data_IF_751767510524
#
_entry.id   IF_751767510524
#
_cell.length_a   1.000
_cell.length_b   1.000
_cell.length_c   1.000
_cell.angle_alpha   90.00
_cell.angle_beta   90.00
_cell.angle_gamma   90.00
#
_symmetry.space_group_name_H-M   'P 1'
#
loop_
_entity.id
_entity.type
_entity.pdbx_description
1 polymer ?
#
# COMPACT_ATOMS: atom_id res chain seq x y z
N UNK A 1 -22.24 17.01 12.06
CA UNK A 1 -22.18 15.77 11.50
C UNK A 1 -21.27 15.20 11.81
N UNK A 2 -19.99 13.85 11.77
CA UNK A 2 -19.62 13.19 11.02
C UNK A 2 -20.39 12.26 10.31
N UNK A 3 -20.00 11.70 8.79
CA UNK A 3 -20.59 10.90 8.58
C UNK A 3 -19.75 9.94 8.63
N UNK A 4 -20.18 8.59 8.95
CA UNK A 4 -19.40 7.69 9.40
C UNK A 4 -18.92 7.08 7.62
N UNK A 5 -16.98 6.91 7.88
CA UNK A 5 -17.16 6.62 6.56
C UNK A 5 -17.12 4.97 6.27
N UNK A 6 -17.31 4.12 5.56
CA UNK A 6 -17.59 2.47 5.35
C UNK A 6 -16.09 2.34 4.52
N UNK A 7 -15.30 1.31 5.80
CA UNK A 7 -13.98 1.38 5.27
C UNK A 7 -13.75 0.30 5.76
N UNK A 8 -12.86 -0.68 5.12
CA UNK A 8 -11.61 -1.96 5.98
C UNK A 8 -12.03 -1.60 7.43
N UNK A 9 -11.68 -1.06 7.52
CA UNK A 9 -10.91 -0.25 9.50
C UNK A 9 -12.63 -0.47 10.06
N UNK A 10 -13.48 0.12 9.68
CA UNK A 10 -15.13 0.22 10.43
C UNK A 10 -15.70 -1.73 10.07
N UNK A 11 -15.52 -1.70 8.54
CA UNK A 11 -16.02 -3.19 8.70
C UNK A 11 -15.56 -4.58 9.34
N UNK A 12 -13.99 -4.18 9.51
CA UNK A 12 -13.48 -5.34 10.48
C UNK A 12 -13.40 -4.88 12.09
N UNK A 13 -13.82 -3.96 12.41
CA UNK A 13 -14.24 -3.64 13.59
C UNK A 13 -15.42 -4.06 14.00
N UNK A 14 -16.27 -4.23 13.11
CA UNK A 14 -17.94 -4.27 12.83
C UNK A 14 -17.55 -5.98 13.49
N UNK A 15 -16.45 -6.96 13.11
CA UNK A 15 -16.03 -7.99 12.67
C UNK A 15 -15.14 -8.97 14.24
N UNK A 16 -15.17 -7.58 15.17
CA UNK A 16 -14.43 -7.58 16.60
C UNK A 16 -13.12 -7.58 16.39
N UNK A 17 -12.33 -7.08 15.02
CA UNK A 17 -10.47 -6.94 15.04
C UNK A 17 -10.70 -5.70 15.83
N UNK A 18 -9.12 -6.06 16.61
CA UNK A 18 -8.55 -4.59 16.93
C UNK A 18 -7.43 -3.89 16.01
N UNK A 19 -7.88 -3.04 15.52
CA UNK A 19 -7.39 -1.80 14.66
C UNK A 19 -6.40 -1.39 14.64
N UNK A 20 -5.04 -1.14 14.29
CA UNK A 20 -3.79 -0.25 14.85
C UNK A 20 -3.25 0.30 13.63
N UNK A 21 -3.19 1.45 13.46
CA UNK A 21 -2.47 2.11 12.10
C UNK A 21 -1.04 2.58 13.03
N UNK A 22 -0.33 2.34 12.41
CA UNK A 22 1.88 2.52 12.42
C UNK A 22 2.13 3.65 11.01
N UNK A 23 2.75 4.56 11.63
CA UNK A 23 3.80 5.82 11.17
C UNK A 23 4.53 5.90 11.90
N UNK A 24 5.70 5.97 11.82
CA UNK A 24 6.68 6.73 12.19
C UNK A 24 7.05 8.00 12.30
N UNK A 25 6.33 8.63 11.93
CA UNK A 25 6.55 10.03 11.97
C UNK A 25 5.98 10.77 13.12
N UNK A 26 6.13 12.46 13.11
CA UNK A 26 5.50 12.54 14.34
C UNK A 26 4.27 13.01 14.60
N UNK A 27 3.02 12.87 15.33
CA UNK A 27 1.76 12.19 15.36
C UNK A 27 1.17 13.35 14.64
N UNK A 28 0.47 13.94 14.23
CA UNK A 28 -0.21 14.81 13.16
C UNK A 28 0.56 15.26 12.14
N UNK A 29 1.85 14.61 11.59
CA UNK A 29 2.18 14.50 10.57
C UNK A 29 1.19 14.01 9.31
N UNK A 30 1.13 15.02 7.92
CA UNK A 30 0.32 14.35 6.67
C UNK A 30 -0.90 14.58 7.04
N UNK A 31 -1.43 14.55 8.36
CA UNK A 31 -3.05 14.74 8.82
C UNK A 31 -3.27 12.71 9.20
N UNK A 32 -2.23 12.23 9.35
CA UNK A 32 -2.52 10.60 9.47
C UNK A 32 -3.19 10.19 10.80
N UNK A 33 -2.85 10.94 11.67
CA UNK A 33 -3.91 11.05 13.61
C UNK A 33 -5.01 10.96 13.32
N UNK A 34 -5.56 12.13 12.12
CA UNK A 34 -6.65 12.70 12.02
C UNK A 34 -7.53 11.90 11.30
N UNK A 35 -7.05 11.25 10.49
CA UNK A 35 -7.82 10.49 9.27
C UNK A 35 -7.55 9.04 9.65
N UNK A 36 -6.95 8.20 10.63
CA UNK A 36 -7.18 7.32 11.18
C UNK A 36 -8.10 6.79 12.56
N UNK A 37 -8.03 8.59 13.08
CA UNK A 37 -9.56 8.68 13.75
C UNK A 37 -10.83 8.83 13.23
N UNK A 38 -11.11 9.10 11.72
CA UNK A 38 -11.91 9.33 10.64
C UNK A 38 -12.31 7.63 10.01
N UNK A 39 -11.04 6.64 10.47
CA UNK A 39 -11.18 5.70 9.95
C UNK A 39 -11.85 5.10 11.17
N UNK A 40 -11.88 5.28 12.44
CA UNK A 40 -12.36 4.56 13.59
C UNK A 40 -10.87 3.24 14.12
N UNK A 41 -9.98 3.82 13.44
CA UNK A 41 -8.70 2.74 14.22
C UNK A 41 -8.58 3.15 15.87
N UNK A 42 -8.71 1.50 16.48
CA UNK A 42 -8.57 1.87 17.81
C UNK A 42 -7.55 2.33 18.46
N UNK A 43 -6.50 2.21 17.86
CA UNK A 43 -5.22 2.64 18.20
C UNK A 43 -4.09 3.19 17.05
N UNK A 44 -3.83 4.57 17.57
CA UNK A 44 -2.42 5.06 16.56
C UNK A 44 -0.77 4.92 17.19
N UNK A 45 -0.24 4.25 16.82
CA UNK A 45 1.26 4.37 16.90
C UNK A 45 2.65 5.17 15.88
N UNK A 46 2.64 6.41 16.44
CA UNK A 46 3.56 7.21 15.84
C UNK A 46 4.96 7.62 16.30
N UNK A 47 5.64 8.16 16.31
CA UNK A 47 6.83 8.52 16.81
C UNK A 47 6.70 8.86 18.44
N UNK A 48 5.64 9.51 18.82
CA UNK A 48 5.35 9.81 20.26
C UNK A 48 5.45 8.05 21.23
N UNK A 49 4.42 7.27 20.52
CA UNK A 49 4.61 5.82 21.09
C UNK A 49 5.56 5.15 20.75
N UNK A 50 6.54 4.86 20.07
CA UNK A 50 7.73 4.70 19.94
C UNK A 50 9.17 5.36 20.54
N UNK A 51 8.65 6.79 21.20
CA UNK A 51 9.30 7.01 22.17
C UNK A 51 11.46 7.09 22.48
N UNK A 52 11.65 6.47 21.08
CA UNK A 52 13.36 7.28 20.66
C UNK A 52 13.59 7.63 20.22
N UNK A 53 14.29 9.24 20.24
CA UNK A 53 14.44 9.71 18.75
C UNK A 53 15.90 9.69 18.95
N UNK A 54 16.46 8.74 19.44
CA UNK A 54 18.07 8.16 18.63
C UNK A 54 17.73 7.48 17.35
N UNK A 55 16.26 7.06 16.68
CA UNK A 55 16.20 6.03 15.56
C UNK A 55 15.37 6.94 14.57
N UNK A 56 15.41 8.58 15.08
CA UNK A 56 14.71 9.71 14.42
C UNK A 56 15.67 9.98 12.71
N UNK A 57 15.26 9.87 11.92
CA UNK A 57 16.07 10.16 10.23
C UNK A 57 16.52 11.18 10.24
N UNK A 58 15.99 12.31 11.25
CA UNK A 58 15.85 13.51 11.10
C UNK A 58 15.41 14.44 9.98
N UNK A 59 14.28 13.98 9.45
CA UNK A 59 13.42 14.44 7.78
C UNK A 59 11.81 13.96 8.15
N UNK A 60 11.60 12.41 7.92
CA UNK A 60 9.97 11.83 8.20
C UNK A 60 10.11 11.42 9.03
N UNK A 61 10.81 10.24 9.80
CA UNK A 61 10.56 9.83 10.86
C UNK A 61 11.36 8.74 11.15
N UNK A 62 11.17 7.56 12.25
CA UNK A 62 11.57 6.57 12.89
C UNK A 62 12.04 5.46 11.72
N UNK A 63 13.01 5.31 11.52
CA UNK A 63 13.75 4.48 10.48
C UNK A 63 12.96 2.88 10.46
N UNK A 64 12.80 2.57 9.58
CA UNK A 64 11.11 1.23 8.95
C UNK A 64 12.11 0.23 10.09
N UNK A 65 13.45 -0.34 10.05
CA UNK A 65 13.74 -1.60 10.56
C UNK A 65 13.55 -1.38 12.36
N UNK A 66 14.05 -0.32 12.84
CA UNK A 66 13.53 -0.33 14.54
C UNK A 66 11.48 -0.23 14.47
N UNK A 67 10.97 0.50 13.69
CA UNK A 67 10.06 0.26 13.55
C UNK A 67 9.06 -0.45 13.19
N UNK A 68 9.35 -1.34 12.23
CA UNK A 68 8.72 -2.39 12.68
C UNK A 68 9.30 -3.81 13.79
N UNK A 69 10.25 -3.74 14.34
CA UNK A 69 10.20 -3.91 15.27
C UNK A 69 9.10 -3.78 16.71
N UNK A 70 8.87 -2.33 16.76
CA UNK A 70 8.24 -1.99 17.64
C UNK A 70 6.47 -2.45 16.86
N UNK A 71 6.36 -2.19 15.75
CA UNK A 71 5.04 -2.85 15.10
C UNK A 71 4.78 -4.64 15.92
N UNK A 72 6.16 -5.00 15.60
CA UNK A 72 6.09 -6.18 16.03
C UNK A 72 5.69 -7.01 17.37
N UNK A 73 6.46 -5.74 18.47
CA UNK A 73 6.23 -5.94 20.06
C UNK A 73 4.51 -5.34 20.45
N UNK A 74 3.93 -4.48 19.62
CA UNK A 74 2.39 -3.97 19.56
C UNK A 74 1.91 -5.43 19.41
N UNK A 75 2.11 -6.08 18.22
CA UNK A 75 1.19 -7.58 17.76
C UNK A 75 1.08 -8.73 18.66
N UNK A 76 2.46 -8.83 19.18
CA UNK A 76 2.74 -9.79 19.99
C UNK A 76 1.39 -9.91 21.37
N UNK A 77 1.40 -8.41 21.43
CA UNK A 77 0.57 -7.81 22.87
C UNK A 77 -1.19 -8.04 22.54
N UNK A 78 -1.34 -8.27 21.44
CA UNK A 78 -3.06 -8.32 20.28
C UNK A 78 -3.93 -9.76 20.68
N UNK A 79 -4.34 -9.73 21.28
CA UNK A 79 -5.43 -10.81 20.97
C UNK A 79 -6.35 -11.09 19.88
N UNK A 80 -5.76 -11.85 19.26
CA UNK A 80 -6.97 -12.32 17.72
C UNK A 80 -7.87 -12.02 17.71
N UNK A 81 -8.91 -11.77 16.55
CA UNK A 81 -8.03 -10.62 15.19
C UNK A 81 -7.64 -9.54 15.58
N UNK A 82 -6.35 -9.59 14.63
CA UNK A 82 -6.11 -7.75 14.35
C UNK A 82 -5.91 -7.80 12.87
N UNK A 83 -6.36 -6.02 12.70
CA UNK A 83 -5.60 -5.39 11.25
C UNK A 83 -4.62 -4.53 12.14
N UNK A 84 -3.52 -4.50 11.27
CA UNK A 84 -2.66 -3.67 11.35
C UNK A 84 -2.26 -3.05 10.49
N UNK A 85 -2.00 -1.77 10.07
CA UNK A 85 -1.69 -0.67 9.11
C UNK A 85 -0.56 -0.42 9.01
N UNK A 86 0.99 -0.64 8.44
CA UNK A 86 1.89 0.70 8.75
C UNK A 86 2.05 1.09 7.49
N UNK A 87 2.50 2.41 7.41
CA UNK A 87 3.30 3.24 6.19
C UNK A 87 4.56 3.76 6.91
N UNK A 88 5.50 3.70 5.87
CA UNK A 88 6.99 3.36 6.22
C UNK A 88 7.18 4.95 5.54
N UNK A 89 8.56 5.04 5.80
CA UNK A 89 9.26 6.15 5.61
C UNK A 89 10.42 6.51 4.66
N UNK A 90 11.79 5.31 5.41
CA UNK A 90 12.90 5.77 5.11
C UNK A 90 12.79 5.33 3.32
N UNK A 91 12.15 5.04 2.46
CA UNK A 91 12.43 5.28 1.16
C UNK A 91 11.89 6.26 0.54
N UNK A 92 11.78 7.39 1.36
CA UNK A 92 11.22 8.48 1.10
C UNK A 92 12.86 9.94 0.91
N UNK A 93 12.64 10.79 0.25
CA UNK A 93 13.90 11.37 0.42
C UNK A 93 13.73 12.39 1.24
N UNK A 94 15.34 12.39 1.62
CA UNK A 94 16.49 13.07 0.77
C UNK A 94 16.98 11.47 0.94
N UNK A 95 16.87 10.62 0.76
CA UNK A 95 17.52 9.00 0.07
C UNK A 95 18.67 9.22 0.99
N UNK A 96 18.66 9.04 2.53
CA UNK A 96 19.68 8.54 3.37
C UNK A 96 19.02 7.37 4.40
N UNK A 97 20.33 6.46 4.30
CA UNK A 97 19.79 5.11 5.36
C UNK A 97 20.57 5.45 6.42
N UNK A 98 20.53 4.69 7.85
CA UNK A 98 20.94 4.67 9.39
C UNK A 98 22.77 4.43 8.51
N UNK A 99 23.56 5.46 9.45
CA UNK A 99 25.03 5.30 8.96
C UNK A 99 25.62 3.89 9.51
N UNK A 100 25.07 2.70 10.00
CA UNK A 100 25.39 2.01 10.44
C UNK A 100 25.06 0.76 9.12
N UNK A 101 24.62 1.59 8.19
CA UNK A 101 24.34 -0.04 7.06
C UNK A 101 25.22 0.71 6.11
N UNK A 102 25.55 2.08 6.21
CA UNK A 102 26.23 2.46 4.83
C UNK A 102 26.96 1.66 4.02
N UNK A 103 27.46 1.66 2.66
CA UNK A 103 27.75 0.32 1.96
C UNK A 103 27.35 -1.10 1.95
N UNK A 104 26.26 -0.97 2.39
CA UNK A 104 25.52 -2.39 2.47
C UNK A 104 24.58 -2.77 1.77
N UNK A 105 24.10 -2.07 1.42
CA UNK A 105 23.00 -2.21 0.12
C UNK A 105 23.49 -1.42 -1.34
N UNK A 106 23.41 -2.26 -2.57
CA UNK A 106 23.55 -1.50 -3.81
C UNK A 106 22.94 -0.14 -4.03
N UNK A 107 24.13 0.70 -4.56
CA UNK A 107 23.52 2.35 -4.73
C UNK A 107 22.49 2.50 -5.96
N UNK A 108 22.83 1.33 -6.97
CA UNK A 108 21.63 0.94 -8.18
C UNK A 108 21.98 2.73 -8.88
N UNK A 109 20.88 2.59 -9.39
CA UNK A 109 20.85 3.68 -10.59
C UNK A 109 20.40 4.93 -10.24
N UNK A 110 19.58 5.36 -9.26
CA UNK A 110 18.96 7.01 -8.59
C UNK A 110 18.91 6.40 -7.22
N UNK A 111 19.33 7.26 -6.61
CA UNK A 111 19.10 7.83 -4.90
C UNK A 111 18.50 6.79 -4.43
N UNK A 112 16.97 6.45 -4.67
CA UNK A 112 16.37 5.65 -3.40
C UNK A 112 16.16 4.37 -3.83
N UNK A 113 17.23 3.67 -4.87
CA UNK A 113 17.67 2.24 -4.88
C UNK A 113 17.84 2.04 -3.59
N UNK A 114 19.13 2.19 -3.05
CA UNK A 114 19.50 1.99 -1.27
C UNK A 114 18.78 2.48 -0.44
N UNK A 115 17.69 2.98 -0.68
CA UNK A 115 16.48 3.37 0.86
C UNK A 115 15.62 1.94 0.56
N UNK A 116 15.23 2.02 -0.90
CA UNK A 116 14.44 0.78 -0.96
C UNK A 116 15.12 -0.86 -0.46
N UNK A 117 16.44 -1.27 -0.85
CA UNK A 117 17.50 -1.94 -0.13
C UNK A 117 17.53 -2.19 1.26
N UNK A 118 17.57 -0.65 1.91
CA UNK A 118 17.22 -0.47 3.37
C UNK A 118 15.56 -0.97 3.82
N UNK A 119 14.67 -0.79 3.06
CA UNK A 119 13.17 -1.31 3.36
C UNK A 119 13.10 -2.67 3.63
N UNK A 120 13.84 -3.50 2.30
CA UNK A 120 13.38 -5.05 2.08
C UNK A 120 14.34 -5.35 3.21
N UNK A 121 15.47 -4.55 3.38
CA UNK A 121 16.22 -5.69 5.17
C UNK A 121 15.03 -5.23 5.79
N UNK A 122 14.71 -4.25 6.06
CA UNK A 122 13.26 -3.95 7.66
C UNK A 122 12.27 -5.01 7.63
N UNK A 123 11.92 -5.45 6.21
CA UNK A 123 11.21 -6.31 6.11
C UNK A 123 11.57 -7.80 6.08
N UNK A 124 13.11 -8.24 5.49
CA UNK A 124 13.61 -9.38 6.36
C UNK A 124 13.42 -10.06 7.72
N UNK A 125 14.16 -8.66 8.44
CA UNK A 125 14.33 -8.74 9.78
C UNK A 125 13.31 -8.75 10.76
N UNK A 126 11.88 -8.21 10.11
CA UNK A 126 10.33 -8.29 10.48
C UNK A 126 9.95 -9.35 10.56
N UNK A 127 10.17 -10.53 9.18
CA UNK A 127 9.29 -11.50 9.25
C UNK A 127 10.38 -12.80 9.54
N UNK A 128 11.68 -12.38 9.95
CA UNK A 128 12.52 -13.66 10.64
C UNK A 128 11.92 -13.35 12.06
N UNK A 129 11.98 -12.49 12.47
CA UNK A 129 11.53 -11.96 14.08
C UNK A 129 9.91 -12.92 14.16
N UNK A 130 8.68 -11.95 13.36
CA UNK A 130 7.60 -12.89 13.07
C UNK A 130 7.07 -14.26 13.26
N UNK A 131 7.80 -14.90 12.04
CA UNK A 131 7.94 -16.22 12.19
C UNK A 131 7.61 -17.15 13.22
N UNK A 132 8.59 -16.66 14.27
CA UNK A 132 8.10 -17.30 15.94
C UNK A 132 7.30 -17.26 16.73
N UNK A 133 6.37 -16.45 15.94
CA UNK A 133 5.24 -15.84 17.10
C UNK A 133 3.87 -16.63 16.20
N UNK A 134 2.84 -16.69 17.93
CA UNK A 134 1.45 -17.47 17.20
C UNK A 134 0.46 -16.76 16.26
N UNK A 135 0.85 -15.81 16.00
CA UNK A 135 -0.09 -15.22 15.65
C UNK A 135 0.31 -15.16 13.39
N UNK A 136 1.34 -15.25 12.92
CA UNK A 136 2.24 -15.38 12.36
C UNK A 136 1.55 -16.40 11.07
N UNK A 137 1.28 -17.39 11.26
CA UNK A 137 0.50 -18.38 10.67
C UNK A 137 -0.46 -18.33 10.11
N UNK A 138 -1.48 -17.34 10.92
CA UNK A 138 -3.11 -16.48 10.76
C UNK A 138 -2.79 -15.65 10.50
N UNK A 139 -1.80 -15.18 9.73
CA UNK A 139 -2.03 -13.62 9.73
C UNK A 139 -1.67 -13.59 7.56
N UNK A 140 -2.44 -12.76 7.18
CA UNK A 140 -2.25 -12.33 5.34
C UNK A 140 -1.79 -11.43 6.00
N UNK A 141 -0.68 -11.25 4.74
CA UNK A 141 0.13 -9.63 5.11
C UNK A 141 0.14 -9.50 3.29
N UNK A 142 -0.38 -7.83 3.44
CA UNK A 142 -0.51 -6.95 1.98
C UNK A 142 0.11 -6.03 1.87
N UNK A 143 1.07 -6.04 1.42
CA UNK A 143 2.11 -5.32 0.58
C UNK A 143 1.95 -4.41 -0.51
N UNK A 144 2.09 -3.15 -0.32
CA UNK A 144 1.90 -2.34 -1.89
C UNK A 144 2.62 -0.95 -1.71
N UNK A 145 2.83 -0.67 -2.50
CA UNK A 145 3.29 1.29 -2.15
C UNK A 145 2.29 2.32 -2.42
N UNK A 146 2.33 3.20 -1.85
CA UNK A 146 1.29 4.74 -2.26
C UNK A 146 1.46 4.86 -4.06
N UNK A 147 2.03 5.33 -4.28
CA UNK A 147 2.70 5.54 -5.46
C UNK A 147 4.28 5.83 -5.95
N UNK A 148 4.53 5.55 -7.15
CA UNK A 148 6.00 4.98 -7.36
C UNK A 148 6.86 6.34 -7.24
N UNK A 149 8.23 7.15 -7.47
CA UNK A 149 8.80 8.31 -7.39
C UNK A 149 9.90 8.04 -8.39
N UNK A 150 11.17 7.88 -8.27
CA UNK A 150 11.95 7.93 -8.79
C UNK A 150 12.34 7.01 -10.08
N UNK A 151 11.80 7.04 -11.32
CA UNK A 151 12.01 5.99 -12.30
C UNK A 151 13.06 6.28 -13.40
N UNK A 152 14.14 4.98 -13.16
CA UNK A 152 14.91 4.97 -14.18
C UNK A 152 14.91 3.97 -15.08
N UNK A 153 13.95 2.47 -15.51
CA UNK A 153 13.54 2.11 -16.71
C UNK A 153 12.69 2.82 -17.59
N UNK A 154 12.80 2.79 -18.81
CA UNK A 154 12.25 3.59 -19.88
C UNK A 154 10.87 2.91 -20.03
N UNK A 155 10.72 1.70 -19.41
CA UNK A 155 9.09 1.59 -19.27
C UNK A 155 8.09 1.83 -18.79
N UNK A 156 8.63 2.60 -17.19
CA UNK A 156 7.64 3.32 -16.26
C UNK A 156 8.45 4.72 -16.22
N UNK A 157 8.64 5.26 -17.27
CA UNK A 157 8.67 6.59 -17.72
C UNK A 157 7.47 7.11 -18.70
N UNK A 158 6.56 5.90 -19.33
CA UNK A 158 5.61 5.94 -20.39
C UNK A 158 4.59 6.12 -19.28
N UNK A 159 3.55 7.13 -19.73
CA UNK A 159 2.28 7.65 -19.33
C UNK A 159 1.52 6.74 -18.26
N UNK A 160 1.18 5.61 -18.75
CA UNK A 160 0.31 4.69 -18.38
C UNK A 160 1.23 3.85 -16.86
N UNK A 161 2.60 3.41 -17.17
CA UNK A 161 3.26 2.44 -16.46
C UNK A 161 3.69 3.69 -15.52
N UNK A 162 3.67 4.75 -15.25
CA UNK A 162 4.16 5.42 -14.57
C UNK A 162 3.77 5.31 -12.91
N UNK A 163 2.37 5.30 -12.94
CA UNK A 163 1.57 4.65 -12.08
C UNK A 163 1.48 3.49 -11.21
N UNK A 164 2.41 2.39 -11.96
CA UNK A 164 2.23 1.12 -11.34
C UNK A 164 3.34 0.84 -10.17
N UNK A 165 2.43 0.09 -9.39
CA UNK A 165 2.94 -0.24 -8.48
C UNK A 165 2.28 -1.76 -7.64
N UNK A 166 3.32 -2.44 -6.93
CA UNK A 166 3.26 -4.07 -6.57
C UNK A 166 1.73 -3.84 -5.93
N UNK A 167 1.00 -5.45 -5.82
CA UNK A 167 0.16 -5.42 -5.09
C UNK A 167 0.66 -6.82 -4.76
N UNK A 168 0.38 -7.34 -3.50
CA UNK A 168 1.28 -8.64 -3.21
C UNK A 168 0.55 -9.34 -1.62
N UNK A 169 -0.12 -10.07 -2.00
CA UNK A 169 -0.70 -11.06 -0.78
C UNK A 169 -0.01 -11.93 -0.57
N UNK A 170 0.73 -12.43 0.67
CA UNK A 170 1.34 -13.00 1.28
C UNK A 170 0.95 -14.31 2.44
N UNK A 171 0.10 -14.97 2.21
CA UNK A 171 -0.43 -15.95 3.35
C UNK A 171 0.59 -17.14 3.73
N UNK A 172 1.06 -17.40 4.73
CA UNK A 172 1.74 -18.20 5.10
C UNK A 172 1.57 -19.57 4.95
N UNK A 173 0.50 -19.97 5.22
CA UNK A 173 -0.43 -21.13 4.56
C UNK A 173 -0.29 -21.34 3.19
N UNK A 174 0.08 -20.65 2.33
CA UNK A 174 -0.01 -20.69 0.89
C UNK A 174 -1.31 -20.98 0.34
N UNK A 175 -2.54 -20.68 0.53
CA UNK A 175 -3.38 -20.73 0.10
C UNK A 175 -3.56 -20.20 -1.35
N UNK A 176 -3.27 -19.12 -1.15
CA UNK A 176 -2.92 -18.05 -2.92
C UNK A 176 -1.78 -17.96 -3.05
N UNK A 177 -1.23 -18.48 -4.18
CA UNK A 177 0.33 -18.77 -4.70
C UNK A 177 -0.25 -17.89 -6.51
N UNK A 178 0.85 -17.18 -6.78
CA UNK A 178 0.92 -17.36 -8.09
C UNK A 178 1.25 -15.91 -8.54
N UNK A 179 1.13 -15.36 -9.92
CA UNK A 179 1.16 -14.06 -10.58
C UNK A 179 -0.55 -13.93 -10.96
N UNK A 180 -1.25 -12.79 -11.24
CA UNK A 180 -2.03 -12.21 -11.86
C UNK A 180 -1.87 -10.71 -12.34
N UNK A 181 -1.62 -10.91 -13.99
CA UNK A 181 -1.20 -9.97 -14.59
C UNK A 181 -2.43 -8.82 -15.17
N UNK A 182 -3.64 -9.10 -14.65
CA UNK A 182 -4.78 -8.37 -15.07
C UNK A 182 -4.82 -7.13 -14.13
N UNK A 183 -5.27 -6.30 -14.96
CA UNK A 183 -5.26 -4.83 -14.41
C UNK A 183 -5.95 -4.47 -12.41
N UNK A 184 -5.38 -4.10 -12.19
CA UNK A 184 -5.49 -4.17 -10.81
C UNK A 184 -4.69 -2.69 -10.60
N UNK A 185 -5.61 -2.19 -9.33
CA UNK A 185 -5.87 -1.01 -8.49
C UNK A 185 -5.75 -0.76 -6.65
N UNK A 186 -4.83 -0.01 -5.87
CA UNK A 186 -5.09 -0.19 -4.95
C UNK A 186 -6.66 -0.02 -3.94
N UNK A 187 -7.75 0.25 -4.75
CA UNK A 187 -9.40 0.12 -4.28
C UNK A 187 -9.56 -1.09 -4.62
N UNK A 188 -8.79 -2.76 -5.38
CA UNK A 188 -9.05 -3.55 -4.85
C UNK A 188 -8.63 -4.30 -3.48
N UNK A 189 -7.66 -4.12 -2.90
CA UNK A 189 -7.20 -4.33 -1.58
C UNK A 189 -8.46 -4.62 -0.49
N UNK A 190 -9.41 -3.32 -0.39
CA UNK A 190 -10.61 -3.80 0.24
C UNK A 190 -11.48 -5.01 0.45
N UNK A 191 -11.95 -5.03 -0.91
CA UNK A 191 -12.85 -6.35 -1.37
C UNK A 191 -12.03 -7.41 -1.25
N UNK A 192 -10.93 -7.79 -1.68
CA UNK A 192 -9.90 -9.00 -1.62
C UNK A 192 -9.98 -9.16 -0.28
N UNK A 193 -9.44 -8.32 0.47
CA UNK A 193 -8.87 -8.36 2.47
C UNK A 193 -10.71 -9.04 2.98
N UNK A 194 -11.68 -8.50 2.48
CA UNK A 194 -13.03 -8.90 3.16
C UNK A 194 -12.98 -10.36 2.46
N UNK A 195 -12.95 -10.59 1.49
CA UNK A 195 -13.30 -12.29 1.05
C UNK A 195 -12.56 -13.12 1.63
N UNK A 196 -11.20 -12.49 1.54
CA UNK A 196 -9.81 -13.80 2.52
C UNK A 196 -10.89 -13.81 3.56
N UNK A 197 -10.98 -12.98 4.69
CA UNK A 197 -11.65 -12.88 5.90
C UNK A 197 -12.63 -13.48 6.16
N UNK A 198 -13.40 -14.10 5.07
CA UNK A 198 -15.13 -14.36 4.83
C UNK A 198 -15.91 -13.55 5.50
N UNK A 199 -15.70 -12.32 5.20
CA UNK A 199 -17.20 -11.64 4.79
C UNK A 199 -17.92 -11.22 4.35
N UNK A 200 -19.13 -11.63 4.66
CA UNK A 200 -20.83 -12.42 4.18
C UNK A 200 -21.39 -10.98 3.70
N UNK A 201 -21.58 -10.10 4.18
CA UNK A 201 -22.67 -8.99 4.37
C UNK A 201 -22.61 -7.96 3.19
N UNK A 202 -23.44 -7.50 2.67
CA UNK A 202 -23.44 -6.24 1.33
C UNK A 202 -22.21 -5.10 2.16
N UNK A 203 -21.24 -4.95 1.20
CA UNK A 203 -20.62 -3.44 1.36
C UNK A 203 -20.13 -2.79 0.15
N UNK A 204 -20.00 -1.54 0.69
CA UNK A 204 -19.67 -0.39 -1.06
C UNK A 204 -18.21 -0.37 -1.09
N UNK A 205 -17.43 -1.07 -2.19
CA UNK A 205 -16.35 -0.93 -3.19
C UNK A 205 -16.87 -0.43 -4.10
N UNK A 206 -15.60 0.53 -4.81
CA UNK A 206 -15.14 0.64 -6.09
C UNK A 206 -14.53 -0.32 -6.90
N UNK A 207 -13.87 -0.77 -5.71
CA UNK A 207 -13.10 -2.28 -6.77
C UNK A 207 -13.49 -3.19 -6.37
N UNK A 208 -12.74 -3.95 -6.93
CA UNK A 208 -13.31 -5.63 -7.37
C UNK A 208 -12.44 -6.72 -6.38
N UNK A 209 -12.36 -7.76 -6.00
CA UNK A 209 -11.45 -8.41 -5.25
C UNK A 209 -10.92 -9.84 -6.45
N UNK A 210 -9.40 -9.33 -5.65
CA UNK A 210 -8.96 -9.27 -6.90
C UNK A 210 -8.44 -11.83 -7.20
N UNK A 211 -9.58 -12.21 -6.16
CA UNK A 211 -9.22 -13.62 -5.77
C UNK A 211 -10.82 -14.01 -6.27
N UNK A 212 -11.39 -13.11 -6.81
CA UNK A 212 -13.02 -13.61 -6.87
C UNK A 212 -13.16 -13.99 -8.48
N UNK A 213 -12.94 -14.83 -8.61
CA UNK A 213 -13.03 -15.85 -10.19
C UNK A 213 -14.42 -15.72 -10.59
N UNK A 214 -15.61 -15.65 -9.83
CA UNK A 214 -16.88 -15.59 -10.39
C UNK A 214 -17.29 -14.43 -10.96
N UNK A 215 -16.56 -13.21 -10.67
CA UNK A 215 -16.72 -11.94 -10.71
C UNK A 215 -16.40 -11.39 -12.40
N UNK A 216 -17.64 -11.24 -13.05
CA UNK A 216 -17.60 -11.22 -14.42
C UNK A 216 -17.60 -9.45 -14.81
N UNK A 217 -17.02 -8.91 -14.02
CA UNK A 217 -16.62 -7.43 -14.09
C UNK A 217 -15.32 -7.41 -14.88
N UNK A 218 -15.16 -6.45 -15.92
CA UNK A 218 -14.47 -5.90 -16.39
C UNK A 218 -12.95 -5.18 -15.92
N UNK A 219 -12.20 -5.69 -15.38
CA UNK A 219 -11.39 -4.72 -14.71
C UNK A 219 -10.81 -3.41 -15.25
N UNK A 220 -10.57 -2.46 -14.23
CA UNK A 220 -10.16 -0.96 -14.72
C UNK A 220 -9.25 -0.69 -13.70
N UNK A 221 -8.83 0.37 -14.33
CA UNK A 221 -7.81 1.52 -13.08
C UNK A 221 -8.10 2.64 -13.19
N UNK A 222 -8.07 3.80 -12.62
CA UNK A 222 -8.50 5.22 -12.44
C UNK A 222 -7.09 5.36 -11.90
N UNK A 223 -6.53 6.58 -13.03
CA UNK A 223 -5.74 7.77 -12.17
C UNK A 223 -5.63 9.02 -12.39
N UNK A 224 -5.41 9.94 -11.30
CA UNK A 224 -5.84 11.25 -11.49
C UNK A 224 -3.74 12.03 -11.68
N UNK A 225 -3.84 12.97 -12.09
CA UNK A 225 -2.69 13.56 -12.47
C UNK A 225 -2.80 14.89 -11.08
N UNK A 226 -3.65 15.20 -11.57
CA UNK A 226 -4.21 16.83 -10.77
C UNK A 226 -4.63 17.29 -12.05
N UNK A 227 -4.34 17.00 -13.45
CA UNK A 227 -5.18 17.77 -14.34
C UNK A 227 -6.06 17.04 -15.31
N UNK A 228 -6.03 15.48 -15.35
CA UNK A 228 -6.63 14.55 -16.12
C UNK A 228 -6.93 13.08 -15.85
N UNK A 229 -7.91 12.78 -15.75
CA UNK A 229 -8.31 10.85 -15.55
C UNK A 229 -8.16 10.38 -16.29
N UNK A 230 -7.00 9.34 -16.13
CA UNK A 230 -6.82 8.07 -17.14
C UNK A 230 -7.48 6.78 -16.58
N UNK A 231 -8.94 6.70 -17.17
CA UNK A 231 -9.34 5.81 -16.87
C UNK A 231 -8.91 4.50 -18.38
N UNK A 232 -8.65 3.13 -17.78
CA UNK A 232 -8.14 1.98 -18.42
C UNK A 232 -8.85 0.89 -18.18
N UNK A 233 -9.51 0.33 -19.04
CA UNK A 233 -10.69 -0.80 -19.13
C UNK A 233 -10.41 -1.74 -20.14
N UNK A 234 -10.33 -3.04 -20.32
CA UNK A 234 -9.96 -3.84 -21.06
C UNK A 234 -8.80 -3.53 -21.70
N UNK A 235 -9.18 -3.15 -22.75
CA UNK A 235 -7.92 -3.05 -24.33
C UNK A 235 -7.94 -1.37 -24.57
N UNK A 236 -8.57 -0.53 -24.25
CA UNK A 236 -8.93 1.01 -24.00
C UNK A 236 -8.04 2.02 -22.79
N UNK A 237 -7.70 2.96 -23.26
CA UNK A 237 -7.22 3.62 -22.27
C UNK A 237 -8.28 5.16 -22.79
N UNK A 238 -8.93 6.08 -22.36
CA UNK A 238 -9.62 7.43 -21.90
C UNK A 238 -8.70 8.01 -21.45
N UNK A 239 -8.44 9.24 -21.73
CA UNK A 239 -8.05 10.73 -21.17
C UNK A 239 -9.52 11.31 -21.17
N UNK A 240 -9.88 11.75 -19.95
CA UNK A 240 -10.80 12.72 -19.77
C UNK A 240 -10.66 13.99 -18.78
N UNK A 241 -10.76 14.99 -19.00
CA UNK A 241 -10.69 16.46 -18.60
C UNK A 241 -11.22 16.48 -17.39
N UNK A 242 -12.09 16.18 -17.34
CA UNK A 242 -13.43 16.36 -16.05
C UNK A 242 -14.74 17.15 -17.10
N UNK A 243 -14.56 17.19 -17.96
CA UNK A 243 -15.58 17.64 -18.68
C UNK A 243 -16.20 15.94 -20.42
N UNK A 244 -14.95 16.07 -20.88
CA UNK A 244 -15.24 15.29 -21.52
C UNK A 244 -14.08 14.68 -22.01
N UNK A 245 -14.24 13.22 -22.96
CA UNK A 245 -13.31 12.48 -23.57
C UNK A 245 -12.24 13.50 -24.18
N UNK A 246 -10.72 13.49 -24.03
CA UNK A 246 -9.77 14.33 -24.90
C UNK A 246 -9.00 13.09 -25.71
N UNK A 247 -8.85 12.05 -25.41
CA UNK A 247 -8.21 10.70 -26.36
C UNK A 247 -8.62 9.63 -25.73
N UNK A 248 -8.50 8.81 -26.28
CA UNK A 248 -8.71 7.41 -26.63
C UNK A 248 -7.51 6.25 -27.56
N UNK A 249 -7.20 6.06 -26.54
CA UNK A 249 -5.81 4.44 -26.91
C UNK A 249 -6.21 3.41 -27.09
N UNK A 250 -5.96 2.06 -27.35
CA UNK A 250 -5.25 1.16 -27.58
C UNK A 250 -4.47 0.81 -26.18
N UNK A 251 -4.98 -0.08 -25.42
CA UNK A 251 -3.98 -0.53 -24.16
C UNK A 251 -2.47 -0.81 -24.56
N UNK A 252 -2.31 -1.01 -25.72
CA UNK A 252 -0.59 -1.65 -26.11
C UNK A 252 0.11 -0.27 -26.64
N UNK A 253 -0.52 1.26 -26.78
CA UNK A 253 -0.46 2.15 -27.22
C UNK A 253 0.38 3.17 -25.74
N UNK A 254 0.94 2.32 -24.90
CA UNK A 254 1.70 2.95 -23.80
C UNK A 254 2.44 4.77 -23.54
N UNK A 255 2.43 4.76 -25.18
CA UNK A 255 2.83 6.22 -25.04
C UNK A 255 1.60 7.10 -25.76
N UNK A 256 0.99 6.50 -25.97
CA UNK A 256 -0.85 7.15 -26.05
C UNK A 256 -0.34 8.09 -27.53
N UNK A 257 0.10 8.00 -28.02
CA UNK A 257 0.79 8.38 -29.59
C UNK A 257 -0.50 7.98 -30.80
N UNK A 258 -1.54 7.32 -30.67
CA UNK A 258 -2.55 7.22 -31.67
C UNK A 258 -4.05 7.61 -31.20
N UNK A 259 -4.17 8.59 -31.20
CA UNK A 259 -5.23 9.06 -30.87
C UNK A 259 -6.57 8.65 -31.64
N UNK A 260 -7.60 7.67 -30.89
CA UNK A 260 -8.47 7.31 -31.49
C UNK A 260 -9.79 7.85 -32.13
N UNK A 261 -9.69 9.03 -31.00
CA UNK A 261 -10.92 9.47 -31.13
C UNK A 261 -11.06 10.64 -32.36
N UNK A 262 -11.86 10.29 -33.55
CA UNK A 262 -12.81 11.01 -34.46
C UNK A 262 -12.82 12.52 -34.29
#
# INVERSE_FOLDING_TARGET
>A
AKQPVESLVSTLNSMGYDTSFFHGAPNGSMGFLGFSNILEFDHYYGKTEFNDDTQFDGSWGIWDEPFFQFMKTKLDQKESPFLATVFTVSSHEPYVIPKEYEGKFPEGYVPMHKCVGYTDFAFQQFFESAKKEPWFENTIFVITADHCNQVHYDEYKKDINRYAVPIMFYDPKGKYVGENMDLAQQMDIYPTILQMTGYDKPFRSWGRSLIDETQQTVPFVINHDGVFYRYTKGNYICIFDGEKAIGFYGIDDLSLSQNLIA
#
